data_IF_833475836201
#
_entry.id   IF_833475836201
#
_cell.length_a   1.000
_cell.length_b   1.000
_cell.length_c   1.000
_cell.angle_alpha   90.00
_cell.angle_beta   90.00
_cell.angle_gamma   90.00
#
_symmetry.space_group_name_H-M   'P 1'
#
loop_
_entity.id
_entity.type
_entity.pdbx_description
1 polymer ?
#
# COMPACT_ATOMS: atom_id res chain seq x y z
N UNK A 1 -27.78 -14.91 -64.68
CA UNK A 1 -26.17 -14.66 -63.69
C UNK A 1 -27.26 -14.66 -61.88
N UNK A 2 -27.88 -16.01 -61.79
CA UNK A 2 -27.78 -15.79 -60.68
C UNK A 2 -27.11 -16.19 -58.80
N UNK A 3 -27.02 -15.59 -58.21
CA UNK A 3 -26.33 -15.53 -57.08
C UNK A 3 -26.65 -16.17 -55.93
N UNK A 4 -25.52 -17.24 -55.47
CA UNK A 4 -26.06 -18.38 -54.48
C UNK A 4 -25.83 -18.03 -53.36
N UNK A 5 -27.43 -18.66 -52.79
CA UNK A 5 -27.12 -18.18 -50.89
C UNK A 5 -26.01 -18.90 -50.40
N UNK A 6 -25.13 -18.50 -49.72
CA UNK A 6 -24.76 -18.56 -48.36
C UNK A 6 -25.21 -19.16 -47.20
N UNK A 7 -24.86 -20.10 -46.84
CA UNK A 7 -25.52 -20.68 -45.51
C UNK A 7 -25.14 -20.73 -44.51
N UNK A 8 -25.54 -20.24 -43.45
CA UNK A 8 -24.99 -19.89 -42.04
C UNK A 8 -25.17 -21.06 -41.28
N UNK A 9 -23.96 -21.54 -40.80
CA UNK A 9 -23.93 -22.19 -39.84
C UNK A 9 -24.59 -22.13 -38.24
N UNK A 10 -25.45 -22.55 -37.75
CA UNK A 10 -26.33 -21.93 -36.54
C UNK A 10 -25.41 -22.44 -35.45
N UNK A 11 -24.86 -21.85 -34.37
CA UNK A 11 -24.55 -21.96 -32.97
C UNK A 11 -24.99 -23.07 -31.74
N UNK A 12 -24.56 -24.20 -32.33
CA UNK A 12 -24.63 -25.19 -31.19
C UNK A 12 -24.31 -24.81 -29.76
N UNK A 13 -25.47 -24.58 -29.18
CA UNK A 13 -25.09 -24.86 -27.40
C UNK A 13 -23.83 -25.79 -26.94
N UNK A 14 -23.11 -24.88 -26.33
CA UNK A 14 -22.30 -25.05 -25.58
C UNK A 14 -22.28 -24.19 -24.11
N UNK A 15 -23.56 -24.57 -23.17
CA UNK A 15 -24.30 -24.05 -22.29
C UNK A 15 -24.71 -25.24 -21.66
N UNK A 16 -24.16 -25.91 -20.87
CA UNK A 16 -24.90 -27.00 -19.95
C UNK A 16 -23.63 -28.00 -19.16
N UNK A 17 -22.53 -27.85 -19.31
CA UNK A 17 -21.30 -28.82 -18.60
C UNK A 17 -20.48 -28.23 -17.56
N UNK A 18 -20.87 -27.14 -16.59
CA UNK A 18 -19.16 -26.45 -16.03
C UNK A 18 -20.52 -26.06 -14.71
N UNK A 19 -21.51 -27.06 -13.97
CA UNK A 19 -22.43 -26.88 -13.17
C UNK A 19 -21.88 -28.06 -12.34
N UNK A 20 -21.37 -28.83 -11.72
CA UNK A 20 -20.56 -30.07 -10.99
C UNK A 20 -19.67 -30.18 -10.44
N UNK A 21 -18.99 -29.13 -10.37
CA UNK A 21 -17.63 -29.23 -9.41
C UNK A 21 -17.34 -28.56 -7.93
N UNK A 22 -18.56 -28.49 -8.03
CA UNK A 22 -18.82 -27.51 -6.41
C UNK A 22 -19.90 -28.74 -5.61
N UNK A 23 -19.14 -29.12 -4.73
CA UNK A 23 -19.64 -30.13 -3.39
C UNK A 23 -18.77 -30.96 -3.30
N UNK A 24 -17.15 -30.63 -2.47
CA UNK A 24 -16.64 -31.50 -1.88
C UNK A 24 -15.18 -31.07 -1.69
N UNK A 25 -15.07 -29.99 -0.46
CA UNK A 25 -14.23 -29.79 0.38
C UNK A 25 -14.70 -28.85 1.20
N UNK A 26 -15.56 -29.55 2.16
CA UNK A 26 -15.83 -28.70 3.51
C UNK A 26 -14.76 -29.64 4.65
N UNK A 27 -14.06 -28.83 5.20
CA UNK A 27 -13.81 -29.11 6.63
C UNK A 27 -12.72 -29.52 7.02
N UNK A 28 -11.34 -28.61 6.93
CA UNK A 28 -9.90 -28.85 7.80
C UNK A 28 -9.92 -27.73 8.20
N UNK A 29 -10.39 -26.95 8.88
CA UNK A 29 -9.83 -25.27 9.75
C UNK A 29 -9.37 -26.14 10.95
N UNK A 30 -8.08 -26.76 11.23
CA UNK A 30 -7.55 -27.33 12.61
C UNK A 30 -7.54 -25.70 13.27
N UNK A 31 -8.09 -25.22 13.92
CA UNK A 31 -7.26 -23.77 14.79
C UNK A 31 -6.49 -24.46 15.21
N UNK A 32 -4.62 -23.58 15.14
CA UNK A 32 -3.58 -23.53 16.08
C UNK A 32 -4.52 -22.96 17.86
N UNK A 33 -4.32 -23.98 18.85
CA UNK A 33 -4.72 -23.34 20.14
C UNK A 33 -3.33 -23.32 20.55
N UNK A 34 -2.73 -21.60 20.62
CA UNK A 34 -1.51 -21.63 21.11
C UNK A 34 -2.07 -20.91 22.86
N UNK A 35 -2.47 -21.57 23.28
CA UNK A 35 -2.30 -21.27 24.55
C UNK A 35 -0.90 -21.34 25.33
N UNK A 36 -0.27 -20.41 25.72
CA UNK A 36 0.63 -20.44 26.65
C UNK A 36 1.13 -19.03 27.70
N UNK A 37 0.49 -19.13 28.72
CA UNK A 37 0.34 -18.62 29.69
C UNK A 37 1.69 -18.86 29.94
N UNK A 38 3.45 -18.02 30.68
CA UNK A 38 3.34 -18.03 31.76
C UNK A 38 5.03 -17.07 31.99
N UNK A 39 5.03 -16.22 33.02
CA UNK A 39 6.09 -16.17 34.00
C UNK A 39 6.87 -14.80 33.31
N UNK A 40 6.36 -13.76 33.98
CA UNK A 40 7.44 -12.39 34.26
C UNK A 40 8.73 -13.01 35.01
N UNK A 41 9.12 -12.48 34.65
CA UNK A 41 10.88 -12.15 35.94
C UNK A 41 11.65 -10.61 35.93
N UNK A 42 11.04 -10.22 36.71
CA UNK A 42 11.53 -8.50 37.67
C UNK A 42 13.30 -8.30 37.27
N UNK A 43 13.62 -7.58 37.73
CA UNK A 43 14.77 -6.72 36.65
C UNK A 43 16.01 -7.31 37.71
N UNK A 44 17.25 -6.79 36.33
CA UNK A 44 18.31 -7.10 36.77
C UNK A 44 18.84 -5.22 36.61
N UNK A 45 19.00 -4.91 38.02
CA UNK A 45 19.91 -3.68 38.06
C UNK A 45 21.04 -4.03 37.19
N UNK A 46 21.62 -3.10 36.62
CA UNK A 46 22.65 -3.14 35.39
C UNK A 46 23.06 -2.07 34.67
N UNK A 47 23.89 -1.03 35.55
CA UNK A 47 24.28 0.80 34.68
C UNK A 47 25.18 0.26 34.03
N UNK A 48 24.71 0.61 32.68
CA UNK A 48 26.56 1.31 32.06
C UNK A 48 25.99 2.26 31.54
N UNK A 49 26.18 3.71 31.98
CA UNK A 49 26.20 4.93 31.58
C UNK A 49 26.37 5.24 30.17
N UNK A 50 25.53 5.08 29.10
CA UNK A 50 25.63 5.93 27.58
C UNK A 50 26.48 7.19 27.80
N UNK A 51 27.21 7.30 26.92
CA UNK A 51 28.02 8.68 26.42
C UNK A 51 26.87 9.69 26.20
N UNK A 52 26.26 10.33 27.26
CA UNK A 52 25.32 11.86 26.94
C UNK A 52 26.18 12.50 25.19
N UNK A 53 25.54 11.37 24.28
CA UNK A 53 25.33 12.41 22.91
C UNK A 53 24.53 14.19 23.23
N UNK A 54 25.45 14.68 23.09
CA UNK A 54 24.35 16.26 23.90
C UNK A 54 23.54 15.99 22.44
N UNK A 55 22.27 16.72 23.38
CA UNK A 55 21.34 16.70 22.35
C UNK A 55 21.16 18.01 21.00
N UNK A 56 21.54 17.59 19.83
CA UNK A 56 21.18 18.32 18.78
C UNK A 56 20.56 19.97 19.36
N UNK A 57 21.06 21.09 18.96
CA UNK A 57 20.31 22.34 19.33
C UNK A 57 19.30 22.41 18.72
N UNK A 58 18.11 22.46 19.42
CA UNK A 58 16.90 22.60 18.88
C UNK A 58 16.62 23.48 17.84
N UNK A 59 16.21 23.18 16.36
CA UNK A 59 16.16 24.07 15.31
C UNK A 59 14.38 25.11 15.42
N UNK A 60 14.96 26.59 15.82
CA UNK A 60 13.58 27.17 16.01
C UNK A 60 12.76 27.51 14.73
N UNK A 61 11.43 27.06 14.50
CA UNK A 61 10.94 27.55 13.35
C UNK A 61 10.56 28.84 13.24
N UNK A 62 10.30 29.33 12.00
CA UNK A 62 10.02 30.79 11.96
C UNK A 62 9.10 31.72 12.60
N UNK A 63 8.42 30.69 13.19
CA UNK A 63 7.26 31.40 14.38
C UNK A 63 8.43 31.48 16.31
N UNK A 64 10.01 31.18 16.03
CA UNK A 64 10.26 30.88 17.18
C UNK A 64 9.97 29.68 18.25
N UNK A 65 9.08 28.66 17.63
CA UNK A 65 8.77 27.11 18.71
C UNK A 65 9.72 26.43 18.02
N UNK A 66 10.33 25.36 18.82
CA UNK A 66 11.07 24.25 18.67
C UNK A 66 10.57 23.54 17.50
N UNK A 67 11.01 23.59 16.51
CA UNK A 67 10.42 22.21 15.67
C UNK A 67 10.15 20.77 16.34
N UNK A 68 9.40 20.75 16.45
CA UNK A 68 8.65 18.55 16.70
C UNK A 68 10.33 18.28 16.14
N UNK A 69 10.80 17.23 16.95
CA UNK A 69 11.70 16.41 16.47
C UNK A 69 11.16 15.15 15.24
N UNK A 70 12.09 15.10 14.35
CA UNK A 70 11.50 14.11 13.10
C UNK A 70 11.69 12.84 13.90
N UNK A 71 10.30 12.22 13.71
CA UNK A 71 9.83 11.11 14.26
C UNK A 71 10.53 9.84 13.91
N UNK A 72 10.58 9.37 14.39
CA UNK A 72 11.85 7.81 14.56
C UNK A 72 11.41 7.07 13.51
N UNK A 73 12.27 6.31 12.85
CA UNK A 73 12.36 5.27 11.48
C UNK A 73 10.68 4.39 12.03
N UNK A 74 11.21 3.55 12.22
CA UNK A 74 9.71 2.75 12.76
C UNK A 74 8.53 3.83 12.63
N UNK A 75 8.57 4.29 13.20
CA UNK A 75 7.13 5.67 12.95
C UNK A 75 6.61 5.94 11.74
N UNK A 76 7.55 6.56 10.80
CA UNK A 76 7.02 6.33 9.31
C UNK A 76 7.08 5.34 8.84
N UNK A 77 7.34 4.54 9.21
CA UNK A 77 7.53 3.48 8.10
C UNK A 77 5.87 2.84 8.81
N UNK A 78 5.43 3.24 9.49
CA UNK A 78 4.21 2.18 10.37
C UNK A 78 3.02 3.42 9.73
N UNK A 79 3.25 4.62 9.76
CA UNK A 79 2.39 5.53 8.95
C UNK A 79 2.37 5.28 6.98
N UNK A 80 3.42 5.57 6.78
CA UNK A 80 3.21 4.89 5.35
C UNK A 80 2.72 3.28 4.78
N UNK A 81 2.86 2.26 5.52
CA UNK A 81 2.05 1.42 5.90
C UNK A 81 0.46 1.52 5.94
N UNK A 82 0.28 2.38 6.89
CA UNK A 82 -1.06 2.57 7.39
C UNK A 82 -1.81 3.14 6.23
N UNK A 83 -1.31 4.15 5.96
CA UNK A 83 -1.83 4.61 4.93
C UNK A 83 -2.14 4.20 3.30
N UNK A 84 -0.85 3.01 3.00
CA UNK A 84 -0.90 2.05 1.79
C UNK A 84 -2.24 0.95 2.05
N UNK A 85 -2.47 0.36 3.59
CA UNK A 85 -3.54 0.11 3.62
C UNK A 85 -4.86 0.58 3.65
N UNK A 86 -5.14 1.64 3.66
CA UNK A 86 -6.75 2.48 3.57
C UNK A 86 -6.48 2.72 1.96
N UNK A 87 -5.39 2.64 1.43
CA UNK A 87 -5.42 2.87 -0.09
C UNK A 87 -6.16 1.76 -0.85
N UNK A 88 -5.61 0.44 -0.40
CA UNK A 88 -6.26 -1.44 -0.43
C UNK A 88 -7.22 -1.33 -0.40
N UNK A 89 -8.09 -0.26 0.58
CA UNK A 89 -9.32 -0.83 1.31
C UNK A 89 -10.17 0.03 0.06
N UNK A 90 -10.04 0.89 0.37
CA UNK A 90 -10.89 1.87 -0.44
C UNK A 90 -10.60 1.25 -2.14
N UNK A 91 -9.72 1.16 -2.43
CA UNK A 91 -9.77 0.74 -4.12
C UNK A 91 -10.09 -0.92 -4.40
N UNK A 92 -10.66 -1.33 -3.11
CA UNK A 92 -11.41 -2.66 -2.59
C UNK A 92 -13.25 -2.29 -2.74
N UNK A 93 -13.20 -1.22 -2.30
CA UNK A 93 -14.55 -0.39 -1.85
C UNK A 93 -14.62 -0.02 -3.66
N UNK A 94 -14.13 0.60 -4.28
CA UNK A 94 -14.06 1.07 -5.66
C UNK A 94 -14.64 -0.35 -6.87
N UNK A 95 -13.81 -1.35 -6.53
CA UNK A 95 -14.01 -2.26 -7.31
C UNK A 95 -15.11 -2.97 -7.21
N UNK A 96 -15.94 -2.85 -5.84
CA UNK A 96 -17.19 -3.63 -5.86
C UNK A 96 -18.29 -2.20 -6.44
N UNK A 97 -18.24 -0.63 -5.84
CA UNK A 97 -19.41 0.23 -6.07
C UNK A 97 -19.21 0.82 -7.96
N UNK A 98 -18.07 1.09 -8.33
CA UNK A 98 -17.88 1.83 -9.16
C UNK A 98 -17.84 2.91 -9.29
N UNK A 99 -17.59 3.54 -8.15
CA UNK A 99 -18.06 5.14 -7.37
C UNK A 99 -16.64 5.54 -7.35
N UNK A 100 -16.12 6.79 -8.73
CA UNK A 100 -14.98 7.34 -8.41
C UNK A 100 -14.35 7.82 -6.85
N UNK A 101 -15.22 8.40 -5.99
CA UNK A 101 -14.90 8.91 -4.74
C UNK A 101 -14.30 7.90 -4.17
N UNK A 102 -14.21 6.48 -4.33
CA UNK A 102 -13.39 5.73 -3.60
C UNK A 102 -12.18 5.15 -4.18
N UNK A 103 -12.21 5.61 -5.22
CA UNK A 103 -11.05 5.46 -6.47
C UNK A 103 -10.45 6.74 -6.15
N UNK A 104 -10.61 7.97 -5.52
CA UNK A 104 -9.93 8.96 -5.66
C UNK A 104 -9.13 8.97 -3.95
N UNK A 105 -9.55 8.53 -3.06
CA UNK A 105 -9.46 8.75 -1.99
C UNK A 105 -8.20 7.13 -2.08
N UNK A 106 -8.30 6.21 -2.60
CA UNK A 106 -7.57 5.15 -2.58
C UNK A 106 -6.47 6.00 -3.53
N UNK A 107 -6.40 6.61 -4.46
CA UNK A 107 -5.15 7.84 -5.13
C UNK A 107 -4.26 8.63 -3.63
N UNK A 108 -5.24 9.24 -3.29
CA UNK A 108 -4.92 10.46 -1.61
C UNK A 108 -4.00 9.64 -0.77
N UNK A 109 -4.41 8.70 -0.44
CA UNK A 109 -3.99 7.53 0.66
C UNK A 109 -2.41 7.30 0.13
N UNK A 110 -2.65 6.41 -1.42
CA UNK A 110 -1.78 5.66 -2.14
C UNK A 110 -0.04 6.97 -1.73
N UNK A 111 -0.75 8.09 -2.87
CA UNK A 111 -0.12 9.45 -2.87
C UNK A 111 1.16 9.68 -1.36
N UNK A 112 0.22 9.90 -0.15
CA UNK A 112 0.78 10.12 1.36
C UNK A 112 1.74 8.97 1.42
N UNK A 113 1.35 7.48 1.38
CA UNK A 113 2.41 6.54 1.48
C UNK A 113 3.44 7.07 0.81
N UNK A 114 3.74 6.83 -0.78
CA UNK A 114 4.92 7.19 -1.34
C UNK A 114 5.69 8.81 -0.69
N UNK A 115 4.88 9.86 -0.68
CA UNK A 115 5.64 10.73 0.17
C UNK A 115 6.41 10.86 1.34
N UNK A 116 5.36 9.97 2.49
CA UNK A 116 6.56 9.57 3.69
C UNK A 116 7.65 8.49 3.04
N UNK A 117 7.01 7.62 2.31
CA UNK A 117 8.55 6.47 2.32
C UNK A 117 9.59 7.66 1.42
N UNK A 118 9.18 8.54 0.17
CA UNK A 118 10.36 8.87 -0.37
C UNK A 118 11.23 10.10 0.71
N UNK A 119 10.87 11.00 1.54
CA UNK A 119 11.12 11.81 3.04
C UNK A 119 11.59 10.98 3.54
N UNK A 120 11.40 9.63 3.82
CA UNK A 120 12.04 8.58 5.18
C UNK A 120 13.57 8.52 4.07
N UNK A 121 13.06 7.84 2.98
CA UNK A 121 14.46 7.95 2.21
C UNK A 121 15.71 8.61 2.10
N UNK A 122 15.00 9.76 1.80
CA UNK A 122 16.13 11.06 1.80
C UNK A 122 16.97 11.31 2.91
N UNK A 123 16.29 10.71 4.02
CA UNK A 123 16.84 11.17 5.63
C UNK A 123 18.03 9.72 6.21
N UNK A 124 18.14 8.64 5.30
CA UNK A 124 19.03 7.48 5.27
C UNK A 124 19.89 7.63 4.35
N UNK A 125 21.15 6.84 5.26
CA UNK A 125 22.15 6.79 4.13
C UNK A 125 22.57 5.50 2.96
N UNK A 126 22.61 5.96 1.91
CA UNK A 126 22.70 4.87 1.21
C UNK A 126 23.18 3.64 1.15
N UNK A 127 24.20 3.59 2.08
CA UNK A 127 24.66 2.30 2.63
C UNK A 127 24.20 1.62 3.05
N UNK A 128 23.23 2.25 4.07
CA UNK A 128 22.59 1.44 4.85
C UNK A 128 21.14 0.74 4.69
N UNK A 129 21.12 -0.74 5.56
CA UNK A 129 19.56 -1.49 4.51
C UNK A 129 18.50 -0.59 4.77
N UNK A 130 18.49 -0.12 5.82
CA UNK A 130 17.23 0.64 5.80
C UNK A 130 17.42 1.51 4.31
N UNK A 131 17.61 2.34 3.75
CA UNK A 131 17.75 2.81 2.48
C UNK A 131 16.85 2.32 1.71
N UNK A 132 17.68 1.12 1.69
CA UNK A 132 16.85 -0.09 0.64
C UNK A 132 15.81 -0.78 0.76
N UNK A 133 15.59 -1.15 2.01
CA UNK A 133 13.96 -1.22 2.66
C UNK A 133 13.12 -0.21 2.19
N UNK A 134 13.24 1.20 2.28
CA UNK A 134 12.42 1.85 2.05
C UNK A 134 12.13 2.44 0.65
N UNK A 135 13.12 2.04 -0.10
CA UNK A 135 13.74 2.21 -1.35
C UNK A 135 12.26 1.08 -2.37
N UNK A 136 12.46 -0.11 -1.96
CA UNK A 136 12.15 -1.09 -2.31
C UNK A 136 10.27 -0.86 -2.10
N UNK A 137 9.75 -0.63 -0.85
CA UNK A 137 8.37 0.12 -0.08
C UNK A 137 7.82 0.97 -0.99
N UNK A 138 8.66 2.00 -1.37
CA UNK A 138 8.67 3.39 -2.55
C UNK A 138 8.29 2.80 -3.55
N UNK A 139 8.82 2.01 -4.63
CA UNK A 139 8.61 1.00 -5.26
C UNK A 139 7.36 0.46 -5.52
N UNK A 140 7.08 -0.60 -4.54
CA UNK A 140 5.74 -1.12 -4.09
C UNK A 140 4.76 0.07 -4.35
N UNK A 141 4.55 1.23 -3.80
CA UNK A 141 3.55 1.85 -3.23
C UNK A 141 3.30 2.49 -4.78
N UNK A 142 4.31 2.76 -5.64
CA UNK A 142 3.98 3.50 -7.06
C UNK A 142 3.56 2.74 -7.97
N UNK A 143 3.79 1.46 -8.33
CA UNK A 143 3.47 0.56 -8.85
C UNK A 143 1.79 0.35 -8.53
N UNK A 144 1.68 0.57 -6.86
CA UNK A 144 0.10 0.44 -6.79
C UNK A 144 -0.56 1.56 -6.99
N UNK A 145 -0.31 2.94 -7.33
CA UNK A 145 -0.66 4.15 -7.87
C UNK A 145 -0.74 4.20 -9.23
N UNK A 146 0.08 3.25 -10.15
CA UNK A 146 -0.18 3.34 -11.63
C UNK A 146 -1.29 2.29 -11.52
N UNK A 147 -1.45 1.50 -10.83
CA UNK A 147 -2.96 0.45 -10.94
C UNK A 147 -4.04 1.34 -10.76
N UNK A 148 -3.86 2.32 -9.72
CA UNK A 148 -5.16 2.69 -9.38
C UNK A 148 -5.74 4.05 -10.58
N UNK A 149 -4.47 4.54 -10.65
CA UNK A 149 -4.68 5.21 -12.09
C UNK A 149 -4.92 5.09 -13.32
N UNK A 150 -4.25 3.73 -13.53
CA UNK A 150 -5.22 3.22 -15.25
C UNK A 150 -6.77 2.83 -14.18
N UNK A 151 -7.30 2.29 -13.52
CA UNK A 151 -8.51 2.18 -12.90
C UNK A 151 -9.23 3.98 -13.49
N UNK A 152 -8.37 4.83 -12.90
CA UNK A 152 -9.12 5.73 -13.09
C UNK A 152 -9.65 5.94 -15.13
N UNK A 153 -8.94 5.36 -16.00
CA UNK A 153 -9.55 5.85 -17.18
C UNK A 153 -10.36 5.28 -17.73
N UNK A 154 -11.46 4.60 -17.04
CA UNK A 154 -12.77 4.01 -16.85
C UNK A 154 -13.57 5.56 -16.80
N UNK A 155 -13.28 6.19 -16.02
CA UNK A 155 -13.96 7.57 -16.50
C UNK A 155 -13.87 8.51 -17.39
N UNK A 156 -14.57 9.76 -17.07
CA UNK A 156 -14.14 11.02 -17.96
C UNK A 156 -12.75 11.57 -17.59
N UNK A 157 -11.84 12.29 -18.14
CA UNK A 157 -10.93 12.51 -18.52
C UNK A 157 -10.61 13.76 -17.77
N UNK A 158 -11.69 14.47 -17.18
CA UNK A 158 -11.34 15.48 -15.98
C UNK A 158 -11.61 14.80 -14.44
N UNK A 159 -11.20 13.69 -14.53
CA UNK A 159 -11.43 12.51 -13.56
C UNK A 159 -10.40 11.65 -13.19
N UNK A 160 -9.54 11.50 -14.52
CA UNK A 160 -8.48 10.91 -14.33
C UNK A 160 -7.30 11.35 -13.11
N UNK A 161 -6.77 10.29 -12.37
CA UNK A 161 -5.64 10.32 -11.43
C UNK A 161 -4.49 11.45 -12.06
N UNK A 162 -4.24 12.67 -11.15
CA UNK A 162 -3.09 12.72 -11.67
C UNK A 162 -1.47 12.32 -11.21
N UNK A 163 -0.59 12.58 -12.20
CA UNK A 163 0.72 11.80 -11.96
C UNK A 163 1.16 12.30 -10.35
N UNK A 164 1.56 11.16 -10.03
CA UNK A 164 2.63 11.37 -8.78
C UNK A 164 3.99 12.83 -8.81
N UNK A 165 3.80 13.49 -8.10
CA UNK A 165 5.32 14.28 -8.24
C UNK A 165 6.08 14.10 -8.57
N UNK A 166 6.89 14.06 -9.83
CA UNK A 166 8.24 13.83 -10.38
C UNK A 166 9.24 13.17 -9.52
N UNK A 167 9.32 13.82 -8.78
CA UNK A 167 10.80 12.95 -8.56
C UNK A 167 10.16 11.33 -6.98
N UNK A 168 8.74 11.76 -6.96
CA UNK A 168 8.24 10.77 -5.71
C UNK A 168 8.58 8.98 -6.53
N UNK A 169 8.41 8.71 -7.76
CA UNK A 169 8.68 7.00 -8.63
C UNK A 169 9.52 7.05 -9.25
N UNK A 170 10.50 8.01 -8.86
CA UNK A 170 11.87 8.07 -9.95
C UNK A 170 12.80 7.39 -8.90
N UNK A 171 13.59 6.42 -9.38
CA UNK A 171 14.46 5.50 -9.04
C UNK A 171 15.90 5.00 -9.27
#
# INVERSE_FOLDING_TARGET
MEPKKKKVPEPLNLVKSFLLVLLGLSLFWAAPAWSQEAATPAPKAGGTAAPEQGAPPAELGPDGQPLPPPLPYSERIYQAQTALGWAKVYFESYKRSKEYRYLKLGGDYCLRSIQILYQTQGTLKRTERFYYQTRNQRVYACDFYQALREASFSFESNQYLADPPGAYCSF
#
